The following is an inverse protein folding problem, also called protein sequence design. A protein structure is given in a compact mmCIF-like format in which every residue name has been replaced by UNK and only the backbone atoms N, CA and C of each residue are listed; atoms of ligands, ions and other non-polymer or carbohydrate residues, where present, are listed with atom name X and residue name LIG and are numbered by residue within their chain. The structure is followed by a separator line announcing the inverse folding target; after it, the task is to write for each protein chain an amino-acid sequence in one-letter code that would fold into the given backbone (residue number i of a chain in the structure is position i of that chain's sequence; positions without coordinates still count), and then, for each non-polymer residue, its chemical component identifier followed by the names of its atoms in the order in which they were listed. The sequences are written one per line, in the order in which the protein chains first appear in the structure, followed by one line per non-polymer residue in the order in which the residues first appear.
data_IF_137348754980
#
_entry.id   IF_137348754980
#
_cell.length_a   1.000
_cell.length_b   1.000
_cell.length_c   1.000
_cell.angle_alpha   90.00
_cell.angle_beta   90.00
_cell.angle_gamma   90.00
#
_symmetry.space_group_name_H-M   'P 1'
#
loop_
_entity.id
_entity.type
_entity.pdbx_description
1 polymer ?
#
# COMPACT_ATOMS: atom_id res chain seq x y z
N UNK A 1 -25.41 -24.63 -20.26
CA UNK A 1 -24.66 -23.79 -21.39
C UNK A 1 -23.45 -24.25 -21.57
N UNK A 2 -22.86 -24.29 -22.86
CA UNK A 2 -21.20 -25.37 -22.83
C UNK A 2 -20.24 -23.62 -22.62
N UNK A 3 -19.36 -23.75 -22.30
CA UNK A 3 -18.41 -22.66 -22.12
C UNK A 3 -17.22 -23.14 -23.24
N UNK A 4 -16.72 -22.78 -24.09
CA UNK A 4 -15.69 -22.88 -24.70
C UNK A 4 -14.71 -21.76 -25.06
N UNK A 5 -13.33 -22.50 -25.08
CA UNK A 5 -12.35 -21.33 -25.27
C UNK A 5 -11.51 -21.37 -26.39
N UNK A 6 -12.04 -21.68 -27.94
CA UNK A 6 -11.33 -21.66 -28.65
C UNK A 6 -11.16 -20.15 -29.28
N UNK A 7 -12.23 -19.13 -29.11
CA UNK A 7 -11.65 -17.72 -29.02
C UNK A 7 -10.50 -17.33 -28.08
N UNK A 8 -9.86 -17.92 -26.89
CA UNK A 8 -9.11 -17.10 -26.30
C UNK A 8 -7.83 -16.82 -26.66
N UNK A 9 -6.72 -17.33 -27.39
CA UNK A 9 -6.22 -16.85 -28.51
C UNK A 9 -6.37 -15.36 -29.40
N UNK A 10 -7.36 -15.40 -30.46
CA UNK A 10 -8.18 -14.35 -30.74
C UNK A 10 -8.17 -13.11 -30.13
N UNK A 11 -8.51 -13.52 -28.66
CA UNK A 11 -8.89 -12.24 -27.80
C UNK A 11 -7.21 -11.72 -26.93
N UNK A 12 -6.82 -12.51 -27.06
CA UNK A 12 -5.08 -12.24 -26.67
C UNK A 12 -4.52 -11.27 -27.82
N UNK A 13 -4.94 -11.37 -28.96
CA UNK A 13 -3.50 -10.80 -30.26
C UNK A 13 -5.01 -9.21 -30.20
N UNK A 14 -6.25 -9.31 -29.86
CA UNK A 14 -7.33 -8.25 -29.95
C UNK A 14 -6.46 -7.17 -28.92
N UNK A 15 -6.17 -8.00 -28.03
CA UNK A 15 -5.73 -6.98 -26.47
C UNK A 15 -4.88 -6.24 -26.49
N UNK A 16 -3.75 -6.77 -27.33
CA UNK A 16 -2.82 -6.52 -27.77
C UNK A 16 -3.17 -5.50 -28.78
N UNK A 17 -3.31 -5.53 -29.69
CA UNK A 17 -3.34 -4.42 -31.18
C UNK A 17 -4.28 -3.27 -30.18
N UNK A 18 -5.02 -3.53 -29.12
CA UNK A 18 -5.84 -2.26 -28.57
C UNK A 18 -5.05 -1.79 -27.63
N UNK A 19 -4.05 -2.53 -27.12
CA UNK A 19 -2.77 -1.77 -25.89
C UNK A 19 -1.84 -0.68 -26.96
N UNK A 20 -1.57 -1.24 -28.56
CA UNK A 20 -0.47 -0.99 -29.18
C UNK A 20 -1.21 0.70 -29.57
N UNK A 21 -2.65 0.73 -29.90
CA UNK A 21 -3.32 1.42 -31.05
C UNK A 21 -3.32 2.54 -29.51
N UNK A 22 -3.49 2.68 -28.51
CA UNK A 22 -3.60 3.28 -27.12
C UNK A 22 -2.53 3.99 -26.95
N UNK A 23 -1.12 2.95 -26.89
CA UNK A 23 0.13 3.36 -27.14
C UNK A 23 0.43 4.70 -27.93
N UNK A 24 0.16 4.50 -29.28
CA UNK A 24 0.63 5.42 -30.17
C UNK A 24 0.10 6.77 -29.98
N UNK A 25 -1.48 6.85 -29.55
CA UNK A 25 -2.31 8.07 -29.01
C UNK A 25 -2.37 8.39 -27.70
N UNK A 26 -1.50 8.12 -26.87
CA UNK A 26 -1.39 8.61 -25.81
C UNK A 26 0.31 9.16 -26.00
N UNK A 27 1.45 8.60 -26.47
CA UNK A 27 2.90 8.94 -26.55
C UNK A 27 3.11 10.59 -26.40
N UNK A 28 3.58 10.82 -25.56
CA UNK A 28 4.73 9.87 -24.63
C UNK A 28 4.46 9.47 -23.61
N UNK A 29 3.41 9.73 -22.98
CA UNK A 29 2.78 9.00 -21.77
C UNK A 29 2.76 7.87 -22.10
N UNK A 30 2.82 7.19 -20.71
CA UNK A 30 2.92 5.55 -20.31
C UNK A 30 1.40 5.02 -20.59
N UNK A 31 2.00 3.92 -21.37
CA UNK A 31 0.23 3.10 -21.47
C UNK A 31 -0.28 2.13 -20.25
N UNK A 32 0.55 2.22 -19.33
CA UNK A 32 0.40 1.41 -17.91
C UNK A 32 -0.57 2.22 -17.11
N UNK A 33 -0.87 3.34 -17.50
CA UNK A 33 -1.66 4.18 -16.43
C UNK A 33 -1.34 4.76 -15.81
N UNK A 34 -2.35 5.64 -14.68
CA UNK A 34 -2.15 6.28 -13.44
C UNK A 34 -1.45 5.63 -12.48
N UNK A 35 -0.22 6.45 -12.11
CA UNK A 35 -0.01 5.81 -10.30
C UNK A 35 -0.34 5.49 -9.59
N UNK A 36 -0.71 4.90 -8.54
CA UNK A 36 -1.30 4.27 -7.60
C UNK A 36 -0.50 4.06 -6.61
N UNK A 37 -1.05 4.10 -5.61
CA UNK A 37 -0.69 4.16 -4.21
C UNK A 37 -0.33 2.72 -4.00
N UNK A 38 0.49 2.90 -2.44
CA UNK A 38 0.86 0.98 -2.35
C UNK A 38 -0.05 0.90 -0.73
N UNK A 39 -0.79 -0.16 -0.76
CA UNK A 39 -1.72 -0.85 0.18
C UNK A 39 -2.29 -1.70 0.61
N UNK A 40 -1.86 -1.94 1.66
CA UNK A 40 -2.45 -3.24 2.55
C UNK A 40 -3.41 -3.99 2.17
N UNK A 41 -3.71 -5.03 2.15
CA UNK A 41 -4.75 -6.27 1.99
C UNK A 41 -5.73 -5.95 3.25
N UNK A 42 -6.54 -6.20 3.40
CA UNK A 42 -7.91 -5.90 4.48
C UNK A 42 -7.92 -6.74 5.27
N UNK A 43 -7.56 -8.20 5.45
CA UNK A 43 -7.50 -9.20 6.52
C UNK A 43 -6.05 -9.17 7.07
N UNK A 44 -6.18 -10.02 8.30
CA UNK A 44 -5.11 -10.45 8.98
C UNK A 44 -3.93 -11.22 8.00
N UNK A 45 -5.14 -12.32 7.36
CA UNK A 45 -4.32 -13.06 6.52
C UNK A 45 -3.63 -12.28 5.19
N UNK A 46 -4.30 -11.84 4.79
CA UNK A 46 -3.41 -11.41 3.50
C UNK A 46 -2.43 -9.47 3.87
N UNK A 47 -2.94 -8.66 4.67
CA UNK A 47 -2.44 -7.29 5.66
C UNK A 47 -0.66 -7.99 4.98
N UNK A 48 0.38 -9.26 4.86
CA UNK A 48 1.63 -8.82 4.54
C UNK A 48 1.87 -8.74 3.35
N UNK A 49 0.64 -8.79 2.50
CA UNK A 49 0.72 -8.60 1.11
C UNK A 49 0.34 -7.12 0.57
N UNK A 50 1.05 -6.41 -0.25
CA UNK A 50 0.69 -5.35 -1.02
C UNK A 50 0.36 -4.96 -2.27
N UNK A 51 -0.72 -4.40 -2.45
CA UNK A 51 -1.52 -4.34 -3.34
C UNK A 51 -1.77 -2.43 -4.08
N UNK A 52 -2.05 -2.31 -5.48
CA UNK A 52 -2.10 -0.60 -5.91
C UNK A 52 -3.51 -0.07 -5.91
N UNK A 53 -3.48 0.41 -4.91
CA UNK A 53 -4.61 1.44 -4.66
C UNK A 53 -4.92 2.16 -5.43
N UNK A 54 -5.55 3.52 -5.20
CA UNK A 54 -5.97 4.56 -5.95
C UNK A 54 -5.68 5.83 -5.06
N UNK A 55 -5.13 7.36 -5.53
CA UNK A 55 -4.50 8.57 -4.67
C UNK A 55 -5.68 9.30 -4.20
N UNK A 56 -5.16 10.08 -4.05
CA UNK A 56 -6.38 11.67 -3.62
C UNK A 56 -6.06 13.01 -4.08
N UNK A 57 -6.84 13.52 -4.10
CA UNK A 57 -6.48 15.32 -4.93
C UNK A 57 -6.98 15.73 -6.23
N UNK A 58 -7.84 16.85 -6.72
CA UNK A 58 -8.11 16.47 -8.55
C UNK A 58 -7.08 17.27 -9.59
N UNK A 59 -5.72 17.67 -8.64
CA UNK A 59 -4.60 18.16 -9.75
C UNK A 59 -3.30 16.79 -10.11
N UNK A 60 -3.94 15.81 -9.07
CA UNK A 60 -3.19 14.76 -8.98
C UNK A 60 -3.10 13.91 -10.30
N UNK A 61 -4.43 14.34 -11.15
CA UNK A 61 -5.13 13.40 -12.51
C UNK A 61 -4.42 13.54 -13.82
N UNK A 62 -4.09 15.06 -13.82
CA UNK A 62 -3.31 15.88 -14.86
C UNK A 62 -2.35 15.16 -14.94
N UNK A 63 -1.45 15.09 -14.10
CA UNK A 63 -0.08 14.50 -13.42
C UNK A 63 0.24 13.24 -13.89
N UNK A 64 -0.87 12.61 -13.84
CA UNK A 64 -0.46 11.25 -14.17
C UNK A 64 -0.98 10.28 -12.65
N UNK A 65 -1.54 10.65 -11.31
CA UNK A 65 -1.45 10.05 -9.94
C UNK A 65 -3.28 9.84 -10.34
N UNK A 66 -3.54 8.18 -9.83
CA UNK A 66 -5.18 7.81 -9.71
C UNK A 66 -5.45 8.50 -8.22
N UNK A 67 -6.88 8.67 -8.08
CA UNK A 67 -7.66 9.88 -7.00
C UNK A 67 -8.65 8.96 -6.77
N UNK A 68 -9.23 8.60 -5.49
CA UNK A 68 -10.19 8.10 -4.36
C UNK A 68 -10.00 8.66 -3.46
N UNK A 69 -10.79 9.48 -2.97
CA UNK A 69 -11.09 10.23 -2.05
C UNK A 69 -12.14 9.34 -0.69
N UNK A 70 -12.10 8.62 -0.90
CA UNK A 70 -13.06 7.58 -0.27
C UNK A 70 -11.81 6.64 1.31
N UNK A 71 -10.56 6.75 0.98
CA UNK A 71 -9.64 6.12 1.84
C UNK A 71 -9.12 7.09 2.83
N UNK A 72 -8.80 6.85 3.83
CA UNK A 72 -8.58 7.06 5.13
C UNK A 72 -7.14 6.21 5.75
N UNK A 73 -6.22 6.86 6.25
CA UNK A 73 -5.05 6.48 6.83
C UNK A 73 -5.00 6.30 7.68
N UNK A 74 -4.96 4.92 8.50
CA UNK A 74 -4.67 4.84 9.76
C UNK A 74 -3.79 4.58 10.91
N UNK A 75 -2.80 4.78 9.66
CA UNK A 75 -1.29 4.27 9.93
C UNK A 75 -0.52 5.10 9.75
N UNK A 76 0.91 5.74 10.81
CA UNK A 76 1.56 6.93 9.97
C UNK A 76 2.77 6.15 8.91
N UNK A 77 2.89 5.04 9.53
CA UNK A 77 3.62 4.41 8.02
C UNK A 77 3.19 4.07 6.95
N UNK A 78 2.27 3.44 6.76
CA UNK A 78 1.59 3.68 5.12
C UNK A 78 1.10 4.89 4.80
N UNK A 79 0.71 6.10 5.45
CA UNK A 79 1.49 7.64 5.14
C UNK A 79 2.85 8.05 4.29
N UNK A 80 4.28 7.75 5.04
CA UNK A 80 5.10 8.06 5.03
C UNK A 80 5.78 7.41 3.52
N UNK A 81 5.39 6.06 3.25
CA UNK A 81 5.48 5.28 2.70
C UNK A 81 4.86 5.66 1.01
N UNK A 82 3.36 6.14 1.58
CA UNK A 82 2.91 6.73 -0.24
C UNK A 82 3.45 8.57 -0.39
N UNK A 83 3.73 9.10 1.17
CA UNK A 83 4.95 10.23 0.72
C UNK A 83 5.29 10.27 0.12
N UNK A 84 6.36 8.94 0.39
CA UNK A 84 8.24 8.73 -0.32
C UNK A 84 7.81 8.59 -1.75
N UNK A 85 7.12 7.47 -1.61
CA UNK A 85 6.09 7.15 -3.16
C UNK A 85 6.20 8.40 -4.19
N UNK A 86 5.10 9.16 -3.78
CA UNK A 86 4.73 10.72 -4.17
C UNK A 86 6.02 11.15 -4.93
N UNK A 87 6.98 11.30 -3.74
CA UNK A 87 8.55 12.22 -4.00
C UNK A 87 9.15 11.92 -5.09
N UNK A 88 9.36 10.34 -5.06
CA UNK A 88 10.24 9.35 -5.83
C UNK A 88 8.95 9.18 -7.83
N UNK A 89 8.27 9.45 -7.46
CA UNK A 89 7.15 9.54 -8.82
C UNK A 89 7.47 11.32 -9.50
N UNK A 90 7.22 11.98 -8.41
CA UNK A 90 7.60 13.60 -8.96
C UNK A 90 8.71 13.66 -9.41
N UNK A 91 10.05 13.41 -8.84
CA UNK A 91 11.69 13.22 -9.53
C UNK A 91 11.56 12.82 -11.03
N UNK A 92 11.05 11.54 -11.12
CA UNK A 92 10.62 10.21 -12.31
C UNK A 92 9.89 10.95 -13.34
N UNK A 93 9.42 12.33 -13.24
CA UNK A 93 7.90 12.36 -13.89
C UNK A 93 8.74 13.86 -14.57
N UNK A 94 8.89 13.28 -15.66
CA UNK A 94 9.01 14.61 -17.35
C UNK A 94 8.17 15.02 -17.83
N UNK A 95 7.72 16.32 -17.24
CA UNK A 95 7.03 17.45 -17.87
C UNK A 95 7.18 17.86 -18.73
N UNK A 96 6.68 17.81 -20.29
CA UNK A 96 6.72 18.68 -21.36
C UNK A 96 6.29 20.12 -21.37
N UNK A 97 6.68 21.18 -21.38
CA UNK A 97 6.04 22.35 -21.17
C UNK A 97 4.82 22.50 -22.46
N UNK A 98 3.66 23.33 -21.94
CA UNK A 98 2.67 23.47 -22.77
C UNK A 98 2.74 24.30 -23.92
N UNK A 99 3.66 25.33 -24.01
CA UNK A 99 4.46 26.13 -24.87
C UNK A 99 5.57 25.83 -24.88
N UNK A 100 6.39 25.64 -26.22
CA UNK A 100 8.27 25.82 -26.16
C UNK A 100 8.81 27.28 -25.55
N UNK A 101 9.32 26.60 -24.64
CA UNK A 101 10.39 27.75 -24.16
C UNK A 101 10.36 28.60 -22.81
N UNK A 102 9.54 27.87 -21.86
CA UNK A 102 9.04 28.09 -19.89
C UNK A 102 9.75 26.42 -19.68
N UNK A 103 11.06 26.02 -19.58
CA UNK A 103 11.08 24.99 -18.20
C UNK A 103 11.17 25.55 -17.41
N UNK A 104 11.17 23.95 -16.54
CA UNK A 104 11.12 23.94 -14.65
C UNK A 104 12.14 23.16 -14.31
N UNK A 105 12.69 23.17 -12.89
CA UNK A 105 13.87 22.72 -12.48
C UNK A 105 13.37 21.47 -11.57
N UNK A 106 14.68 20.47 -11.75
CA UNK A 106 15.00 19.39 -10.58
C UNK A 106 15.12 18.23 -10.37
N UNK A 107 16.31 17.33 -10.00
CA UNK A 107 15.78 16.01 -9.48
C UNK A 107 17.14 15.88 -8.16
N UNK A 108 17.12 14.35 -7.80
CA UNK A 108 17.73 14.01 -6.55
C UNK A 108 17.46 12.33 -6.29
N UNK A 109 18.48 11.95 -5.66
CA UNK A 109 18.18 10.30 -5.77
C UNK A 109 18.35 9.72 -4.37
N UNK A 110 17.69 8.76 -3.54
CA UNK A 110 18.27 7.64 -2.53
C UNK A 110 18.44 6.47 -1.96
N UNK A 111 19.46 5.57 -2.20
CA UNK A 111 18.95 3.86 -1.84
C UNK A 111 18.96 3.66 -0.74
N UNK A 112 17.92 2.38 -0.43
CA UNK A 112 17.35 1.09 0.68
C UNK A 112 18.44 0.56 0.92
N UNK A 113 18.85 0.46 1.88
CA UNK A 113 19.85 -0.48 2.97
C UNK A 113 19.14 -1.91 3.66
N UNK A 114 19.58 -3.00 3.21
CA UNK A 114 18.80 -4.14 4.04
C UNK A 114 19.30 -3.96 5.29
N UNK A 115 19.08 -4.35 6.30
CA UNK A 115 19.67 -4.92 7.96
C UNK A 115 20.44 -6.14 8.11
N UNK A 116 21.59 -6.01 8.50
CA UNK A 116 22.44 -7.01 8.62
C UNK A 116 22.43 -8.02 9.95
N UNK A 117 22.45 -9.11 9.28
CA UNK A 117 22.48 -10.57 10.82
C UNK A 117 23.52 -9.48 12.29
N UNK A 118 22.67 -9.92 13.12
CA UNK A 118 23.11 -9.38 14.64
C UNK A 118 23.25 -10.36 15.34
N UNK A 119 23.90 -10.66 16.35
CA UNK A 119 23.95 -11.83 17.67
C UNK A 119 23.09 -11.63 18.54
N UNK A 120 22.36 -12.55 18.66
CA UNK A 120 21.15 -12.79 19.82
C UNK A 120 21.37 -12.53 21.23
N UNK A 121 20.92 -11.10 22.11
CA UNK A 121 21.11 -10.60 23.12
C UNK A 121 20.53 -11.75 23.95
N UNK A 122 21.19 -11.34 25.30
CA UNK A 122 20.72 -12.43 26.48
C UNK A 122 19.44 -12.35 26.83
N UNK A 123 18.50 -11.55 26.65
CA UNK A 123 17.56 -11.55 26.90
C UNK A 123 16.39 -12.32 25.84
N UNK A 124 16.66 -11.87 24.62
CA UNK A 124 15.67 -12.72 23.31
C UNK A 124 16.27 -14.32 23.81
N UNK A 125 17.14 -14.85 24.16
CA UNK A 125 17.51 -15.99 25.06
C UNK A 125 16.51 -16.13 26.09
N UNK A 126 16.28 -15.86 26.85
CA UNK A 126 15.58 -15.93 27.96
C UNK A 126 13.84 -15.61 27.72
N UNK A 127 13.75 -15.45 26.50
CA UNK A 127 11.89 -15.01 26.41
C UNK A 127 11.29 -16.21 26.19
N UNK A 128 10.64 -16.78 26.57
CA UNK A 128 10.03 -17.81 27.03
C UNK A 128 8.54 -17.83 25.61
N UNK A 129 8.62 -17.27 24.25
CA UNK A 129 7.66 -17.38 23.60
C UNK A 129 6.50 -18.16 23.18
N UNK A 130 6.72 -19.84 24.07
CA UNK A 130 5.28 -20.75 24.16
C UNK A 130 4.46 -19.92 25.64
N UNK A 131 5.16 -19.45 26.78
CA UNK A 131 3.90 -18.87 27.70
C UNK A 131 3.39 -17.82 27.61
N UNK A 132 4.49 -16.38 27.05
CA UNK A 132 3.92 -15.56 26.53
C UNK A 132 2.39 -15.39 25.45
N UNK A 133 2.70 -16.50 24.52
CA UNK A 133 1.64 -16.28 23.76
C UNK A 133 0.30 -16.87 24.46
N UNK A 134 0.36 -17.46 25.01
CA UNK A 134 -0.44 -18.44 26.39
C UNK A 134 -1.02 -17.37 26.97
N UNK A 135 -0.15 -16.70 27.79
CA UNK A 135 -0.64 -15.43 28.14
C UNK A 135 -1.53 -14.75 27.81
N UNK A 136 -1.24 -13.97 26.72
CA UNK A 136 -1.81 -13.31 25.89
C UNK A 136 -3.13 -13.71 25.50
N UNK A 137 -3.13 -14.67 25.02
CA UNK A 137 -4.57 -15.64 24.64
C UNK A 137 -5.63 -15.54 25.95
N UNK A 138 -5.09 -16.61 27.02
CA UNK A 138 -6.09 -16.07 28.38
C UNK A 138 -6.06 -14.43 28.44
N UNK A 139 -5.53 -13.32 28.48
CA UNK A 139 -5.96 -12.23 28.69
C UNK A 139 -6.98 -11.83 28.00
N UNK A 140 -6.80 -11.83 26.32
CA UNK A 140 -8.19 -11.36 25.46
C UNK A 140 -9.16 -12.01 25.76
N UNK A 141 -9.05 -12.95 26.24
CA UNK A 141 -10.63 -13.69 26.60
C UNK A 141 -11.29 -13.35 27.89
N UNK A 142 -10.12 -13.04 28.53
CA UNK A 142 -10.64 -12.41 30.53
C UNK A 142 -11.10 -11.28 30.35
N UNK A 143 -10.83 -10.46 29.30
CA UNK A 143 -10.95 -8.80 29.32
C UNK A 143 -12.42 -8.48 29.92
N UNK A 144 -13.60 -9.08 29.33
CA UNK A 144 -15.06 -8.57 29.41
C UNK A 144 -14.89 -9.14 30.87
N UNK A 145 -14.64 -10.53 31.42
CA UNK A 145 -14.63 -10.73 32.88
C UNK A 145 -14.23 -10.05 33.91
N UNK A 146 -12.62 -9.34 33.81
CA UNK A 146 -12.08 -8.59 34.05
C UNK A 146 -12.59 -7.24 34.89
N UNK A 147 -13.10 -6.88 33.17
CA UNK A 147 -13.93 -5.22 33.33
C UNK A 147 -15.43 -5.72 34.45
N UNK A 148 -15.88 -6.67 34.20
CA UNK A 148 -17.08 -6.75 35.01
C UNK A 148 -17.01 -6.83 36.27
N UNK A 149 -15.78 -7.84 36.99
CA UNK A 149 -14.99 -8.14 37.83
C UNK A 149 -14.56 -6.77 38.74
N UNK A 150 -14.01 -5.76 38.05
CA UNK A 150 -13.68 -4.49 38.65
C UNK A 150 -14.62 -4.00 38.82
N UNK A 151 -15.68 -3.29 37.93
CA UNK A 151 -16.68 -2.76 38.13
C UNK A 151 -17.63 -3.15 39.30
N UNK A 152 -17.76 -4.49 39.73
CA UNK A 152 -18.52 -5.33 40.87
C UNK A 152 -17.64 -5.13 42.43
N UNK A 153 -16.20 -4.83 41.62
CA UNK A 153 -15.71 -4.30 43.21
C UNK A 153 -15.59 -3.00 43.20
N UNK A 154 -15.74 -2.06 42.56
CA UNK A 154 -16.04 -0.20 42.87
C UNK A 154 -17.40 -0.01 42.67
N UNK A 155 -18.11 -0.76 42.55
CA UNK A 155 -19.76 -1.14 43.35
C UNK A 155 -19.80 -1.16 45.01
N UNK A 156 -18.65 -2.01 45.07
CA UNK A 156 -18.25 -2.26 46.74
C UNK A 156 -18.05 -1.56 47.16
N UNK A 157 -16.90 -1.21 46.88
CA UNK A 157 -16.08 -0.31 47.86
C UNK A 157 -16.83 1.11 47.78
N UNK A 158 -18.15 1.33 47.57
CA UNK A 158 -18.90 2.64 47.16
C UNK A 158 -20.14 2.17 48.18
#
# INVERSE_FOLDING_TARGET
MVKTWFNQPMRKKRRHAARAKRAAAIAPRPVAGLMRPIVRCPTFKYNTKIRLGRVNKKVARTIGISVDYRRRSMSIESLQQNVQRLKEYKTKLIIFPRKEGKPGKADASIRFKPEKARVPTEDERNHNAFVTLRQARINAKLVGLGEKKKKEGEEKDK
#
